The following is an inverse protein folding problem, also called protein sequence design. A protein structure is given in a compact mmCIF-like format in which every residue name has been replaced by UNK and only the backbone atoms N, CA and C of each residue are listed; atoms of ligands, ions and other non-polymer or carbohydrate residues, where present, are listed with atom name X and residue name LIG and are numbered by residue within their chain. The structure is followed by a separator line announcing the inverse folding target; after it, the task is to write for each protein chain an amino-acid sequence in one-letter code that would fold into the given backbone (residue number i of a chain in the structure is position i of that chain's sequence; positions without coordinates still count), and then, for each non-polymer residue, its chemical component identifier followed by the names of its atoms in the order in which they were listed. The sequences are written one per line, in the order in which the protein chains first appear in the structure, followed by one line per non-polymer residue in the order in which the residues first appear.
data_IF_398157990955
#
_entry.id   IF_398157990955
#
_cell.length_a   1.000
_cell.length_b   1.000
_cell.length_c   1.000
_cell.angle_alpha   90.00
_cell.angle_beta   90.00
_cell.angle_gamma   90.00
#
_symmetry.space_group_name_H-M   'P 1'
#
loop_
_entity.id
_entity.type
_entity.pdbx_description
1 polymer ?
#
# COMPACT_ATOMS: atom_id res chain seq x y z
N UNK A 1 -43.44 28.91 -11.93
CA UNK A 1 -43.20 27.90 -10.93
C UNK A 1 -42.19 26.69 -11.03
N UNK A 2 -41.97 26.67 -12.05
CA UNK A 2 -41.15 25.12 -12.36
C UNK A 2 -39.45 25.87 -12.28
N UNK A 3 -38.90 27.22 -11.63
CA UNK A 3 -37.48 27.40 -11.86
C UNK A 3 -37.04 27.66 -10.24
N UNK A 4 -38.28 27.54 -9.54
CA UNK A 4 -38.43 27.92 -7.83
C UNK A 4 -37.85 26.05 -7.44
N UNK A 5 -38.90 25.39 -8.08
CA UNK A 5 -38.39 23.70 -7.72
C UNK A 5 -37.09 23.24 -8.15
N UNK A 6 -36.41 23.54 -9.13
CA UNK A 6 -34.81 23.64 -9.26
C UNK A 6 -34.20 24.03 -8.84
N UNK A 7 -34.24 25.18 -8.16
CA UNK A 7 -33.03 25.79 -6.80
C UNK A 7 -33.38 24.96 -5.87
N UNK A 8 -34.64 24.54 -5.24
CA UNK A 8 -35.05 24.07 -4.25
C UNK A 8 -34.46 22.45 -4.23
N UNK A 9 -34.38 21.75 -5.05
CA UNK A 9 -33.50 20.47 -5.30
C UNK A 9 -32.08 20.36 -5.64
N UNK A 10 -31.53 21.63 -5.88
CA UNK A 10 -30.34 21.78 -5.88
C UNK A 10 -29.37 22.14 -4.57
N UNK A 11 -30.12 23.21 -3.51
CA UNK A 11 -30.57 23.35 -2.63
C UNK A 11 -30.07 22.22 -1.61
N UNK A 12 -31.19 21.62 -2.09
CA UNK A 12 -31.16 20.07 -0.92
C UNK A 12 -30.23 19.00 -1.09
N UNK A 13 -30.10 18.97 -2.52
CA UNK A 13 -29.11 18.41 -2.72
C UNK A 13 -27.66 18.74 -1.82
N UNK A 14 -26.95 19.98 -2.63
CA UNK A 14 -25.90 20.59 -1.54
C UNK A 14 -26.13 20.17 -0.06
N UNK A 15 -27.33 20.40 0.30
CA UNK A 15 -26.75 20.01 2.10
C UNK A 15 -26.76 18.37 2.05
N UNK A 16 -27.58 17.42 1.50
CA UNK A 16 -26.97 16.12 1.51
C UNK A 16 -25.81 15.96 1.58
N UNK A 17 -25.05 16.88 0.60
CA UNK A 17 -23.18 16.17 0.23
C UNK A 17 -22.77 16.75 1.39
N UNK A 18 -22.85 18.03 2.02
CA UNK A 18 -22.89 18.29 3.18
C UNK A 18 -22.57 17.99 4.01
N UNK A 19 -23.58 17.37 4.63
CA UNK A 19 -23.99 16.22 5.58
C UNK A 19 -23.52 14.89 5.63
N UNK A 20 -23.54 14.81 4.64
CA UNK A 20 -22.88 13.07 4.37
C UNK A 20 -21.08 13.27 4.45
N UNK A 21 -20.73 14.87 3.97
CA UNK A 21 -19.11 15.01 4.01
C UNK A 21 -18.78 15.03 5.61
N UNK A 22 -19.71 15.51 6.43
CA UNK A 22 -19.49 15.87 8.04
C UNK A 22 -19.55 14.48 8.77
N UNK A 23 -20.90 13.96 7.99
CA UNK A 23 -20.64 12.24 9.08
C UNK A 23 -19.41 11.59 8.66
N UNK A 24 -18.71 11.52 7.29
CA UNK A 24 -17.86 11.00 6.88
C UNK A 24 -16.34 11.47 7.69
N UNK A 25 -16.37 12.63 7.87
CA UNK A 25 -15.10 13.20 8.26
C UNK A 25 -15.51 13.18 10.21
N UNK A 26 -16.21 13.05 10.96
CA UNK A 26 -16.22 12.61 11.96
C UNK A 26 -16.55 11.27 12.16
N UNK A 27 -16.64 10.07 11.41
CA UNK A 27 -16.22 8.83 11.31
C UNK A 27 -14.52 8.38 11.29
N UNK A 28 -14.12 9.05 10.32
CA UNK A 28 -12.80 8.86 10.13
C UNK A 28 -12.08 9.76 11.46
N UNK A 29 -12.91 10.76 12.35
CA UNK A 29 -11.94 11.12 13.16
C UNK A 29 -11.96 10.04 14.71
N UNK A 30 -13.11 9.86 14.64
CA UNK A 30 -13.51 8.53 15.50
C UNK A 30 -12.42 7.32 15.58
N UNK A 31 -12.05 6.84 13.92
CA UNK A 31 -11.25 5.89 13.86
C UNK A 31 -9.91 6.72 14.44
N UNK A 32 -9.53 7.72 13.72
CA UNK A 32 -8.28 8.17 14.50
C UNK A 32 -7.95 8.11 15.67
N UNK A 33 -9.13 8.58 16.74
CA UNK A 33 -8.98 8.34 18.16
C UNK A 33 -8.87 6.94 18.80
N UNK A 34 -9.59 6.11 18.22
CA UNK A 34 -9.56 4.32 18.37
C UNK A 34 -7.88 3.90 18.13
N UNK A 35 -7.76 4.26 17.28
CA UNK A 35 -6.58 4.18 16.62
C UNK A 35 -4.99 4.71 18.22
N UNK A 36 -5.12 5.93 17.74
CA UNK A 36 -4.37 6.43 19.14
C UNK A 36 -4.57 5.84 20.55
N UNK A 37 -5.96 5.86 20.78
CA UNK A 37 -5.68 4.94 22.43
C UNK A 37 -5.57 3.53 22.23
N UNK A 38 -5.35 3.28 21.49
CA UNK A 38 -4.53 1.89 21.53
C UNK A 38 -3.04 1.69 21.04
N UNK A 39 -2.53 2.89 20.86
CA UNK A 39 -0.89 3.02 21.09
C UNK A 39 -0.36 2.64 22.58
N UNK A 40 0.89 2.52 22.40
CA UNK A 40 2.27 2.89 23.71
C UNK A 40 3.16 3.51 23.44
N UNK A 41 3.36 4.85 23.35
CA UNK A 41 4.18 5.36 22.92
C UNK A 41 5.26 5.74 24.03
N UNK A 42 6.24 5.45 23.45
CA UNK A 42 7.80 5.69 24.54
C UNK A 42 7.98 6.82 24.96
N UNK A 43 8.07 6.95 26.20
CA UNK A 43 8.39 7.95 27.46
C UNK A 43 8.64 9.15 26.42
N UNK A 44 8.92 9.47 25.58
CA UNK A 44 9.55 10.80 25.18
C UNK A 44 9.53 11.16 23.68
N UNK A 45 8.23 10.11 23.30
CA UNK A 45 8.06 10.10 21.83
C UNK A 45 6.83 10.87 21.60
N UNK A 46 6.87 11.69 20.37
CA UNK A 46 5.83 12.27 19.99
C UNK A 46 5.36 11.56 19.09
N UNK A 47 3.71 10.93 18.93
CA UNK A 47 3.83 10.64 17.77
C UNK A 47 3.37 11.37 16.27
N UNK A 48 3.83 10.82 15.47
CA UNK A 48 3.47 11.26 13.94
C UNK A 48 2.38 10.71 13.10
N UNK A 49 1.19 11.82 13.61
CA UNK A 49 -0.33 11.63 12.88
C UNK A 49 -0.45 10.79 11.83
N UNK A 50 -1.02 10.05 11.33
CA UNK A 50 -1.26 9.41 10.29
C UNK A 50 -1.69 10.18 9.16
N UNK A 51 -1.40 10.34 8.12
CA UNK A 51 -1.61 11.55 6.93
C UNK A 51 -2.65 11.34 6.44
N UNK A 52 -3.55 9.71 6.24
CA UNK A 52 -4.60 9.60 5.44
C UNK A 52 -5.94 8.74 6.59
N UNK A 53 -7.23 9.13 6.21
CA UNK A 53 -8.16 8.49 7.20
C UNK A 53 -7.18 6.74 7.37
N UNK A 54 -7.54 6.45 8.00
CA UNK A 54 -7.23 5.03 8.72
C UNK A 54 -8.13 3.73 8.15
N UNK A 55 -8.46 3.25 7.61
CA UNK A 55 -9.82 2.14 7.04
C UNK A 55 -9.71 1.19 8.39
N UNK A 56 -11.46 1.03 8.66
CA UNK A 56 -11.78 0.15 9.71
C UNK A 56 -10.82 -1.29 9.95
N UNK A 57 -10.46 -2.16 8.92
CA UNK A 57 -10.08 -2.91 8.85
C UNK A 57 -8.41 -3.26 9.05
N UNK A 58 -8.25 -1.45 8.86
CA UNK A 58 -6.59 -1.58 9.75
C UNK A 58 -6.39 -1.57 10.86
N UNK A 59 -7.53 -1.17 11.55
CA UNK A 59 -7.75 -1.25 13.27
C UNK A 59 -7.77 -2.98 13.61
N UNK A 60 -8.53 -3.36 12.93
CA UNK A 60 -8.58 -4.90 13.29
C UNK A 60 -7.54 -5.58 12.71
N UNK A 61 -6.90 -4.93 12.02
CA UNK A 61 -5.11 -5.72 11.63
C UNK A 61 -4.41 -5.50 12.66
N UNK A 62 -4.33 -4.61 13.43
CA UNK A 62 -3.36 -4.42 14.03
C UNK A 62 -3.92 -4.90 15.48
N UNK A 63 -5.27 -4.32 15.93
CA UNK A 63 -5.69 -5.63 16.66
C UNK A 63 -5.24 -6.46 17.20
N UNK A 64 -5.66 -7.61 15.92
CA UNK A 64 -5.45 -8.70 15.94
C UNK A 64 -3.77 -9.25 16.27
N UNK A 65 -2.76 -8.33 15.48
CA UNK A 65 -1.40 -8.40 15.45
C UNK A 65 -0.90 -8.63 17.34
N UNK A 66 -1.63 -6.99 17.86
CA UNK A 66 -1.40 -6.75 19.21
C UNK A 66 -1.79 -8.01 20.19
N UNK A 67 -2.85 -8.73 20.05
CA UNK A 67 -3.34 -10.26 20.18
C UNK A 67 -2.50 -11.35 20.90
N UNK A 68 -1.26 -11.28 19.72
CA UNK A 68 -0.17 -12.25 19.73
C UNK A 68 1.28 -11.95 20.10
N UNK A 69 1.14 -10.93 20.41
CA UNK A 69 2.70 -10.15 21.18
C UNK A 69 2.53 -11.50 22.51
N UNK A 70 3.90 -11.79 22.50
CA UNK A 70 3.75 -12.79 23.45
C UNK A 70 4.56 -14.21 23.17
N UNK A 71 3.23 -14.33 21.59
CA UNK A 71 3.55 -15.55 21.22
C UNK A 71 4.93 -16.09 21.30
N UNK A 72 5.20 -17.23 21.34
CA UNK A 72 6.52 -17.87 21.20
C UNK A 72 6.88 -18.99 20.25
N UNK A 73 7.35 -19.55 19.08
CA UNK A 73 7.43 -20.85 18.70
C UNK A 73 7.68 -21.44 19.53
N UNK A 74 6.95 -22.79 19.41
CA UNK A 74 7.07 -24.28 19.96
C UNK A 74 8.28 -24.89 20.26
N UNK A 75 9.15 -24.65 19.00
CA UNK A 75 10.76 -25.13 18.59
C UNK A 75 10.94 -24.36 17.15
N UNK A 76 12.38 -24.43 16.74
CA UNK A 76 12.99 -23.50 15.96
C UNK A 76 11.62 -23.72 14.53
N UNK A 77 11.37 -22.71 14.35
CA UNK A 77 10.38 -22.25 12.99
C UNK A 77 8.84 -22.92 13.52
N UNK A 78 8.71 -23.52 14.51
CA UNK A 78 7.07 -24.79 14.46
C UNK A 78 6.04 -23.11 15.08
N UNK A 79 5.40 -23.11 14.41
CA UNK A 79 3.81 -21.93 14.90
C UNK A 79 2.78 -22.61 14.17
N UNK A 80 2.06 -21.67 15.32
CA UNK A 80 0.23 -21.84 14.61
C UNK A 80 0.31 -21.48 13.33
N UNK A 81 1.05 -20.58 13.15
CA UNK A 81 1.29 -19.82 11.60
C UNK A 81 1.54 -20.53 10.06
N UNK A 82 2.78 -21.19 10.75
CA UNK A 82 3.21 -21.89 9.44
C UNK A 82 2.87 -22.90 9.61
N UNK A 83 1.91 -23.64 10.38
CA UNK A 83 1.08 -24.55 10.11
C UNK A 83 -0.34 -24.25 9.47
N UNK A 84 -0.57 -22.82 9.71
CA UNK A 84 -1.78 -22.39 9.01
C UNK A 84 -1.34 -21.98 7.79
N UNK A 85 -0.67 -21.94 7.05
CA UNK A 85 0.04 -21.38 5.16
C UNK A 85 0.19 -22.82 4.72
N UNK A 86 0.50 -23.95 5.88
CA UNK A 86 1.18 -25.24 5.36
C UNK A 86 3.06 -25.28 5.32
N UNK A 87 3.58 -24.28 5.68
CA UNK A 87 4.78 -24.56 5.89
C UNK A 87 5.06 -24.88 7.86
N UNK A 88 4.61 -25.72 8.31
CA UNK A 88 4.99 -25.92 9.96
C UNK A 88 6.24 -25.85 10.51
N UNK A 89 7.16 -25.40 9.51
CA UNK A 89 9.03 -25.77 10.13
C UNK A 89 9.62 -24.68 9.49
N UNK A 90 8.80 -23.35 9.22
CA UNK A 90 9.64 -22.55 7.92
C UNK A 90 10.00 -21.24 8.60
N UNK A 91 10.79 -20.25 8.18
CA UNK A 91 11.21 -18.84 8.64
C UNK A 91 9.32 -18.40 8.36
N UNK A 92 8.63 -17.88 9.57
CA UNK A 92 7.25 -17.64 9.51
C UNK A 92 7.03 -16.27 10.01
N UNK A 93 7.71 -14.95 9.32
CA UNK A 93 7.74 -13.61 9.28
C UNK A 93 6.44 -12.93 8.15
N UNK A 94 6.84 -13.98 7.34
CA UNK A 94 5.37 -13.46 6.37
C UNK A 94 3.88 -14.64 6.69
N UNK A 95 4.07 -15.51 7.09
CA UNK A 95 2.80 -16.27 7.91
C UNK A 95 2.04 -15.65 8.48
N UNK A 96 2.89 -15.33 9.51
CA UNK A 96 2.37 -14.21 10.85
C UNK A 96 1.63 -13.03 10.26
N UNK A 97 2.09 -11.94 9.35
CA UNK A 97 1.77 -11.11 8.71
C UNK A 97 -0.15 -11.49 8.26
N UNK A 98 0.22 -12.55 7.13
CA UNK A 98 -0.80 -13.10 6.32
C UNK A 98 -2.08 -13.87 7.27
N UNK A 99 -1.87 -14.23 8.35
CA UNK A 99 -2.25 -15.39 8.87
C UNK A 99 -3.17 -13.82 9.98
N UNK A 100 -2.56 -12.86 10.38
CA UNK A 100 -3.74 -12.04 10.92
C UNK A 100 -4.51 -11.29 10.01
N UNK A 101 -4.44 -11.04 8.52
CA UNK A 101 -4.71 -10.52 7.76
C UNK A 101 -6.32 -11.48 7.57
N UNK A 102 -6.31 -13.07 7.34
CA UNK A 102 -7.22 -13.81 7.26
C UNK A 102 -8.02 -14.37 8.63
N UNK A 103 -7.30 -13.66 9.60
CA UNK A 103 -8.18 -13.77 11.28
C UNK A 103 -9.48 -12.65 10.64
N UNK A 104 -8.73 -11.51 10.53
CA UNK A 104 -9.59 -10.47 10.39
C UNK A 104 -11.11 -10.60 9.12
N UNK A 105 -10.25 -11.30 8.09
CA UNK A 105 -11.39 -11.84 6.76
C UNK A 105 -12.15 -12.76 7.49
N UNK A 106 -11.92 -13.77 8.46
CA UNK A 106 -12.67 -14.62 9.25
C UNK A 106 -14.08 -13.64 10.09
N UNK A 107 -13.36 -13.06 10.91
CA UNK A 107 -13.78 -12.39 11.77
C UNK A 107 -15.13 -11.60 11.16
N UNK A 108 -14.67 -10.43 10.60
CA UNK A 108 -15.61 -9.57 10.14
C UNK A 108 -16.20 -9.57 8.61
N UNK A 109 -15.84 -11.03 8.17
CA UNK A 109 -16.44 -11.15 6.49
C UNK A 109 -16.06 -10.58 5.56
N UNK A 110 -14.42 -9.89 5.78
CA UNK A 110 -13.98 -9.61 4.65
C UNK A 110 -13.13 -10.41 3.51
N UNK A 111 -12.60 -9.81 2.93
CA UNK A 111 -11.53 -10.01 1.64
C UNK A 111 -10.51 -9.97 1.32
N UNK A 112 -9.95 -9.14 2.48
CA UNK A 112 -8.26 -8.61 2.54
C UNK A 112 -7.13 -9.07 1.77
N UNK A 113 -6.90 -10.65 2.14
CA UNK A 113 -6.11 -11.66 2.00
C UNK A 113 -6.30 -11.87 0.21
N UNK A 114 -5.14 -11.22 -0.59
CA UNK A 114 -5.34 -11.38 -1.95
C UNK A 114 -5.47 -9.69 -2.36
N UNK A 115 -6.46 -9.90 -2.12
CA UNK A 115 -6.90 -8.30 -2.32
C UNK A 115 -6.47 -7.19 -1.80
N UNK A 116 -6.35 -7.05 -0.74
CA UNK A 116 -5.62 -5.85 -0.16
C UNK A 116 -4.30 -5.84 0.42
N UNK A 117 -3.86 -6.90 0.62
CA UNK A 117 -2.70 -8.28 1.58
C UNK A 117 -2.56 -8.61 0.55
N UNK A 118 -1.04 -9.56 0.20
CA UNK A 118 -0.74 -10.34 -0.20
C UNK A 118 -1.58 -11.91 0.45
N UNK A 119 -1.02 -12.71 -0.39
CA UNK A 119 -0.75 -14.21 0.68
C UNK A 119 0.77 -14.87 -0.13
N UNK A 120 1.34 -14.67 1.17
CA UNK A 120 2.48 -15.42 0.40
C UNK A 120 3.49 -15.86 1.99
N UNK A 121 4.42 -17.02 1.69
CA UNK A 121 5.81 -17.19 2.50
C UNK A 121 7.02 -16.69 2.29
N UNK A 122 7.38 -16.66 1.30
CA UNK A 122 8.80 -16.00 0.76
C UNK A 122 8.73 -14.19 0.90
N UNK A 123 9.30 -13.67 1.19
CA UNK A 123 9.10 -12.48 1.34
C UNK A 123 9.64 -11.42 0.34
N UNK A 124 10.03 -11.70 -1.15
CA UNK A 124 10.53 -11.07 -2.17
C UNK A 124 9.11 -11.46 -3.03
N UNK A 125 8.35 -12.33 -2.68
CA UNK A 125 7.13 -12.51 -3.46
C UNK A 125 5.88 -11.55 -2.76
N UNK A 126 6.11 -11.31 -1.60
CA UNK A 126 5.08 -10.29 -0.89
C UNK A 126 5.57 -8.61 -1.41
N UNK A 127 6.59 -8.70 -1.88
CA UNK A 127 7.51 -7.04 -2.03
C UNK A 127 7.00 -6.97 -3.28
N UNK A 128 7.34 -7.84 -4.28
CA UNK A 128 6.92 -8.13 -5.27
C UNK A 128 5.40 -8.09 -6.28
N UNK A 129 4.47 -8.91 -5.13
CA UNK A 129 3.22 -8.64 -5.37
C UNK A 129 2.96 -6.71 -5.10
N UNK A 130 3.59 -6.38 -4.37
CA UNK A 130 2.95 -4.57 -4.09
C UNK A 130 3.20 -4.02 -4.86
N UNK A 131 4.65 -4.28 -5.45
CA UNK A 131 4.96 -3.70 -6.64
C UNK A 131 3.97 -3.59 -7.95
N UNK A 132 3.70 -5.18 -8.31
CA UNK A 132 2.57 -5.56 -9.10
C UNK A 132 1.57 -4.17 -9.52
N UNK A 133 0.98 -4.61 -8.01
CA UNK A 133 -0.36 -3.46 -7.65
C UNK A 133 0.09 -1.98 -7.69
N UNK A 134 1.32 -1.43 -8.04
CA UNK A 134 1.64 0.04 -7.73
C UNK A 134 1.64 0.52 -6.17
N UNK A 135 1.65 -0.33 -5.26
CA UNK A 135 0.99 0.15 -4.13
C UNK A 135 2.74 -0.47 -3.06
N UNK A 136 3.72 -0.05 -3.63
CA UNK A 136 5.17 -0.74 -3.41
C UNK A 136 5.64 0.87 -3.12
N UNK A 137 6.21 1.51 -2.24
CA UNK A 137 7.26 2.66 -1.96
C UNK A 137 8.81 2.20 -1.70
N UNK A 138 9.69 2.66 -2.32
CA UNK A 138 10.93 2.46 -2.16
C UNK A 138 11.78 3.00 -1.10
N UNK A 139 12.35 3.21 -0.20
CA UNK A 139 13.17 4.15 0.57
C UNK A 139 14.10 4.42 -0.09
N UNK A 140 14.34 4.22 -1.18
CA UNK A 140 15.46 5.02 -1.51
C UNK A 140 15.04 5.29 -3.13
N UNK A 141 14.27 5.24 -3.33
CA UNK A 141 13.93 5.64 -4.24
C UNK A 141 13.61 4.92 -5.86
N UNK A 142 14.23 3.73 -5.02
CA UNK A 142 14.38 2.63 -6.39
C UNK A 142 14.11 1.43 -6.43
N UNK A 143 13.20 1.07 -7.27
CA UNK A 143 12.55 0.06 -7.90
C UNK A 143 13.34 -1.13 -8.53
N UNK A 144 13.81 -2.52 -7.68
CA UNK A 144 13.89 -3.44 -8.05
C UNK A 144 13.78 -4.33 -9.91
N UNK A 145 14.25 -3.76 -10.72
CA UNK A 145 14.70 -3.74 -12.26
C UNK A 145 13.94 -3.26 -12.80
N UNK A 146 13.21 -2.11 -11.94
CA UNK A 146 11.89 -0.73 -13.01
C UNK A 146 12.99 0.71 -12.86
N UNK A 147 13.97 0.54 -12.03
CA UNK A 147 14.85 2.43 -12.17
C UNK A 147 13.94 2.87 -11.09
N UNK A 148 14.58 4.64 -10.95
CA UNK A 148 13.47 5.45 -10.03
C UNK A 148 12.39 5.38 -10.50
N UNK A 149 11.70 5.68 -8.95
CA UNK A 149 10.19 5.72 -8.29
C UNK A 149 9.99 6.83 -8.82
N UNK A 150 8.31 6.88 -8.51
CA UNK A 150 7.86 8.38 -8.79
C UNK A 150 6.52 8.45 -8.30
N UNK A 151 6.00 9.75 -7.81
CA UNK A 151 4.88 9.29 -7.26
C UNK A 151 3.58 9.77 -8.26
N UNK A 152 2.77 9.49 -7.64
CA UNK A 152 1.09 9.53 -8.45
C UNK A 152 1.13 10.49 -9.54
N UNK A 153 1.65 11.95 -9.52
CA UNK A 153 1.55 12.64 -10.50
C UNK A 153 2.38 12.40 -11.71
N UNK A 154 3.61 11.40 -11.58
CA UNK A 154 4.32 10.99 -12.51
C UNK A 154 5.23 11.63 -12.77
N UNK A 155 5.53 12.69 -12.29
CA UNK A 155 6.49 14.29 -12.34
C UNK A 155 7.58 14.46 -11.51
N UNK A 156 6.89 13.48 -9.53
CA UNK A 156 7.83 13.67 -8.75
C UNK A 156 8.77 12.69 -8.51
N UNK A 157 9.91 12.57 -8.74
CA UNK A 157 10.31 11.04 -7.87
C UNK A 157 10.34 11.29 -6.62
N UNK A 158 10.12 9.75 -6.29
CA UNK A 158 10.19 9.31 -5.07
C UNK A 158 11.55 9.48 -4.10
N UNK A 159 11.92 10.23 -3.27
CA UNK A 159 13.05 10.80 -2.61
C UNK A 159 13.53 9.69 -1.53
N UNK A 160 14.46 9.77 -1.09
CA UNK A 160 15.09 8.41 -0.47
C UNK A 160 14.41 8.66 1.04
N UNK A 161 13.99 8.70 1.89
CA UNK A 161 13.55 8.34 3.37
C UNK A 161 11.93 9.23 3.45
N UNK A 162 11.74 9.77 1.97
CA UNK A 162 10.92 10.42 1.96
C UNK A 162 9.12 10.33 2.22
N UNK A 163 8.73 9.35 2.59
CA UNK A 163 7.57 8.24 2.93
C UNK A 163 7.63 7.98 4.47
N UNK A 164 6.78 8.35 5.12
CA UNK A 164 6.67 8.02 6.33
C UNK A 164 5.52 7.22 6.46
N UNK A 165 5.70 6.06 6.78
CA UNK A 165 4.86 4.68 6.75
C UNK A 165 3.44 4.89 7.20
N UNK A 166 2.86 4.30 7.14
CA UNK A 166 1.02 4.70 7.46
C UNK A 166 0.99 3.42 8.10
N UNK A 167 0.11 3.86 9.21
CA UNK A 167 -0.76 2.32 10.32
C UNK A 167 -1.00 0.92 8.98
N UNK A 168 -0.48 0.01 9.32
CA UNK A 168 -1.04 -1.18 8.75
C UNK A 168 -0.57 -1.30 7.00
N UNK A 169 0.85 -0.23 7.24
CA UNK A 169 1.68 -1.10 6.19
C UNK A 169 2.82 -1.91 6.66
N UNK A 170 3.16 -2.34 5.28
CA UNK A 170 4.05 -3.81 5.84
C UNK A 170 5.96 -3.10 5.38
N UNK A 171 6.56 -3.33 5.89
CA UNK A 171 7.85 -2.76 6.09
C UNK A 171 8.60 -3.87 5.57
N UNK A 172 9.38 -3.90 4.35
CA UNK A 172 10.43 -5.32 3.76
C UNK A 172 11.93 -4.67 4.14
N UNK A 173 12.69 -5.54 4.94
CA UNK A 173 13.44 -5.58 5.06
C UNK A 173 14.79 -6.78 4.51
N UNK A 174 16.06 -6.20 4.42
CA UNK A 174 16.97 -7.10 4.12
C UNK A 174 17.77 -7.32 5.24
N UNK A 175 19.00 -8.72 5.03
CA UNK A 175 20.41 -8.91 5.76
C UNK A 175 21.44 -8.70 5.24
N UNK A 176 21.37 -8.34 3.77
CA UNK A 176 22.42 -7.94 2.65
C UNK A 176 22.26 -7.14 1.70
N UNK A 177 23.15 -7.11 0.69
CA UNK A 177 23.34 -5.82 -0.07
C UNK A 177 22.55 -5.99 -1.53
N UNK A 178 21.97 -7.45 -1.39
CA UNK A 178 21.59 -7.93 -2.41
C UNK A 178 20.27 -7.30 -3.48
N UNK A 179 19.43 -6.93 -2.14
CA UNK A 179 18.49 -5.98 -2.32
C UNK A 179 17.41 -6.94 -2.29
N UNK A 180 17.56 -8.39 -1.80
CA UNK A 180 16.57 -9.32 -1.78
C UNK A 180 15.92 -8.92 -0.17
N UNK A 181 14.63 -9.45 -0.23
CA UNK A 181 13.91 -9.56 1.41
C UNK A 181 14.42 -10.06 1.66
N UNK A 182 14.59 -10.19 3.60
CA UNK A 182 14.65 -11.46 4.32
C UNK A 182 13.74 -11.38 5.17
N UNK A 183 13.00 -10.05 5.70
CA UNK A 183 12.00 -10.13 6.31
C UNK A 183 11.05 -9.11 6.33
N UNK A 184 9.63 -9.28 7.14
CA UNK A 184 8.39 -8.53 6.76
C UNK A 184 8.00 -8.07 8.12
N UNK A 185 7.44 -7.14 8.28
CA UNK A 185 7.01 -6.69 10.29
C UNK A 185 5.85 -5.77 9.46
N UNK A 186 4.87 -5.50 10.30
CA UNK A 186 3.70 -4.60 10.17
C UNK A 186 3.81 -3.51 10.70
N UNK A 187 3.60 -2.16 10.76
CA UNK A 187 3.41 -0.79 10.68
C UNK A 187 2.63 -0.69 11.94
N UNK A 188 3.12 -0.16 13.27
CA UNK A 188 2.26 -0.25 14.25
C UNK A 188 1.90 1.84 14.24
N UNK A 189 2.70 2.44 14.10
CA UNK A 189 2.93 3.82 14.24
C UNK A 189 4.50 3.95 13.81
N UNK A 190 4.21 5.50 13.50
CA UNK A 190 5.42 6.24 13.65
C UNK A 190 5.39 7.59 14.95
N UNK A 191 6.21 8.02 15.05
CA UNK A 191 7.11 8.67 15.72
C UNK A 191 8.23 9.85 16.03
N UNK A 192 8.40 10.72 16.59
CA UNK A 192 9.60 11.49 16.65
C UNK A 192 10.02 11.07 18.08
N UNK A 193 11.60 10.61 18.48
CA UNK A 193 11.81 10.70 19.74
C UNK A 193 12.42 11.67 20.05
N UNK A 194 12.96 11.60 21.43
CA UNK A 194 13.57 13.21 22.05
C UNK A 194 14.77 13.63 20.90
N UNK A 195 14.90 13.22 19.99
CA UNK A 195 16.05 14.05 18.99
C UNK A 195 15.65 14.13 17.57
N UNK A 196 14.29 14.44 17.67
CA UNK A 196 13.84 14.62 16.61
C UNK A 196 13.64 13.55 15.44
N UNK A 197 14.31 12.61 15.69
CA UNK A 197 14.70 11.64 14.22
C UNK A 197 13.15 10.75 14.45
N UNK A 198 12.54 10.24 12.80
CA UNK A 198 11.11 9.59 12.81
C UNK A 198 11.85 7.67 13.47
N UNK A 199 11.20 7.78 14.33
CA UNK A 199 11.30 6.17 14.62
C UNK A 199 9.95 5.44 13.75
N UNK A 200 10.51 4.25 13.50
CA UNK A 200 9.22 3.42 12.71
C UNK A 200 8.75 1.88 13.78
N UNK A 201 7.56 2.22 14.20
CA UNK A 201 7.37 1.32 15.50
C UNK A 201 6.34 -0.19 14.67
N UNK A 202 6.49 -1.08 14.53
CA UNK A 202 6.19 -2.07 14.24
C UNK A 202 5.86 -3.62 15.08
N UNK A 203 5.12 -4.64 14.87
CA UNK A 203 4.60 -5.62 14.92
C UNK A 203 5.11 -6.88 14.39
N UNK A 204 6.20 -7.69 14.48
CA UNK A 204 6.97 -8.59 13.99
C UNK A 204 7.13 -9.57 14.69
N UNK A 205 6.81 -10.95 13.51
CA UNK A 205 7.14 -12.51 14.23
C UNK A 205 8.86 -12.57 13.39
N UNK A 206 9.11 -13.90 14.01
CA UNK A 206 10.22 -14.40 13.69
C UNK A 206 10.95 -13.41 13.12
N UNK A 207 12.04 -12.96 14.02
CA UNK A 207 13.17 -11.79 14.05
C UNK A 207 14.20 -12.21 14.42
N UNK A 208 15.00 -12.92 13.06
CA UNK A 208 16.12 -13.74 13.08
C UNK A 208 16.94 -13.07 13.69
N UNK A 209 17.03 -11.60 13.72
CA UNK A 209 18.43 -10.82 13.99
C UNK A 209 18.80 -10.92 15.77
N UNK A 210 17.68 -11.37 16.75
CA UNK A 210 17.66 -11.66 17.97
C UNK A 210 17.52 -13.40 18.23
N UNK A 211 18.08 -13.67 19.51
CA UNK A 211 18.08 -14.72 19.88
C UNK A 211 16.55 -15.87 19.82
N UNK A 212 17.20 -17.19 19.49
CA UNK A 212 15.75 -18.26 19.89
C UNK A 212 15.65 -18.13 21.00
N UNK A 213 13.98 -18.64 21.65
CA UNK A 213 13.29 -18.89 20.86
C UNK A 213 12.35 -17.57 19.94
N UNK A 214 12.47 -17.87 19.03
CA UNK A 214 11.27 -16.69 17.72
C UNK A 214 10.26 -16.38 18.62
N UNK A 215 9.80 -15.35 18.36
CA UNK A 215 8.65 -14.79 19.19
C UNK A 215 7.67 -13.75 18.37
N UNK A 216 6.58 -12.95 18.42
CA UNK A 216 5.81 -11.95 18.14
C UNK A 216 5.88 -10.81 19.06
N UNK A 217 6.87 -10.10 18.59
CA UNK A 217 7.22 -8.39 19.23
C UNK A 217 7.25 -7.20 18.76
N UNK A 218 6.86 -6.14 20.01
CA UNK A 218 6.64 -4.88 19.39
C UNK A 218 8.31 -4.77 18.90
N UNK A 219 8.81 -3.99 18.04
CA UNK A 219 10.60 -3.60 17.79
C UNK A 219 10.29 -1.87 17.05
N UNK A 220 11.01 -1.46 17.05
CA UNK A 220 11.40 -0.27 16.66
C UNK A 220 12.92 0.34 15.74
N UNK A 221 12.56 0.61 14.11
CA UNK A 221 13.96 1.26 13.38
C UNK A 221 13.66 2.54 13.05
N UNK A 222 14.99 3.35 12.60
CA UNK A 222 14.99 4.50 12.36
C UNK A 222 14.69 4.46 10.87
N UNK A 223 14.11 5.60 10.53
CA UNK A 223 13.81 5.59 8.88
C UNK A 223 14.55 5.65 7.95
N UNK A 224 15.40 5.78 7.72
CA UNK A 224 16.57 5.42 7.20
C UNK A 224 17.92 4.21 7.15
N UNK A 225 16.80 3.39 8.14
CA UNK A 225 17.92 2.01 8.47
C UNK A 225 18.19 1.51 7.20
N UNK A 226 19.30 0.87 7.05
CA UNK A 226 19.83 0.46 5.56
C UNK A 226 19.37 -0.67 5.35
N UNK A 227 18.35 -2.07 6.43
CA UNK A 227 18.22 -2.85 5.99
C UNK A 227 16.48 -2.51 5.10
N UNK A 228 16.02 -1.64 5.50
CA UNK A 228 14.85 -1.01 5.00
C UNK A 228 14.45 -1.01 3.62
N UNK A 229 14.20 -2.05 2.84
CA UNK A 229 13.89 -1.93 1.34
C UNK A 229 12.90 -0.85 0.78
N UNK A 230 11.73 -1.02 1.46
CA UNK A 230 10.52 -0.15 0.95
C UNK A 230 9.85 -0.79 1.96
N UNK A 231 8.15 -0.37 1.39
CA UNK A 231 7.10 -0.23 2.30
C UNK A 231 5.87 -0.86 1.33
N UNK A 232 4.80 -1.85 1.48
CA UNK A 232 3.56 -2.38 1.23
C UNK A 232 2.68 -1.45 1.68
N UNK A 233 2.01 -0.35 0.96
CA UNK A 233 0.50 0.20 1.50
C UNK A 233 -0.27 -0.01 1.11
N UNK A 234 -1.30 -0.09 2.38
CA UNK A 234 -2.70 -0.54 1.47
C UNK A 234 -3.73 1.26 1.39
N UNK A 235 -2.87 2.16 1.43
CA UNK A 235 -3.32 3.43 1.17
C UNK A 235 -3.32 3.82 -0.55
N UNK A 236 -3.96 4.36 -0.73
CA UNK A 236 -4.26 5.08 -2.27
C UNK A 236 -3.05 6.10 -2.42
N UNK A 237 -1.67 5.97 -1.75
CA UNK A 237 -1.30 7.18 -2.21
C UNK A 237 0.20 6.68 -2.86
N UNK A 238 0.09 5.74 -3.06
CA UNK A 238 1.72 5.00 -3.84
C UNK A 238 1.41 4.61 -5.32
N UNK A 239 0.22 5.31 -5.52
CA UNK A 239 0.34 4.52 -7.44
C UNK A 239 1.36 5.56 -7.83
N UNK A 240 2.33 4.54 -8.39
CA UNK A 240 3.40 4.94 -9.13
C UNK A 240 2.76 5.21 -10.26
N UNK A 241 2.83 5.95 -11.49
CA UNK A 241 3.05 6.35 -12.96
C UNK A 241 3.53 4.97 -13.45
N UNK A 242 3.13 4.36 -14.13
CA UNK A 242 2.86 3.45 -15.12
C UNK A 242 3.72 3.57 -16.42
N UNK A 243 5.37 2.86 -16.85
CA UNK A 243 5.89 3.04 -17.55
C UNK A 243 6.28 2.36 -18.16
N UNK A 244 7.05 1.90 -18.86
CA UNK A 244 7.97 0.78 -19.62
C UNK A 244 8.76 0.04 -18.54
N UNK A 245 8.32 -1.17 -18.90
CA UNK A 245 9.50 -2.20 -17.83
C UNK A 245 8.76 -2.81 -16.63
N UNK A 246 7.44 -2.05 -16.51
CA UNK A 246 6.33 -2.22 -14.94
C UNK A 246 5.58 -3.47 -15.65
N UNK A 247 5.31 -4.50 -14.72
CA UNK A 247 4.38 -5.19 -15.07
C UNK A 247 3.15 -5.65 -14.11
N UNK A 248 1.90 -6.15 -13.93
CA UNK A 248 0.97 -6.58 -13.05
C UNK A 248 -0.01 -6.52 -13.11
N UNK A 249 -1.52 -6.33 -12.46
CA UNK A 249 -2.31 -5.78 -12.49
C UNK A 249 -2.73 -4.51 -13.16
N UNK A 250 -2.35 -3.18 -12.70
CA UNK A 250 -2.16 -1.97 -12.75
C UNK A 250 -1.62 -1.87 -14.34
N UNK A 251 -0.99 -2.81 -14.62
CA UNK A 251 -0.73 -2.72 -16.20
C UNK A 251 -2.15 -3.29 -16.98
N UNK A 252 -2.67 -4.61 -16.52
CA UNK A 252 -4.05 -5.18 -17.03
C UNK A 252 -4.99 -3.86 -17.06
N UNK A 253 -5.13 -3.50 -15.86
CA UNK A 253 -6.38 -2.29 -16.22
C UNK A 253 -5.86 -1.28 -17.12
N UNK A 254 -4.92 -0.84 -16.96
CA UNK A 254 -4.05 0.75 -18.30
C UNK A 254 -4.24 -0.14 -19.49
N UNK A 255 -3.70 -1.47 -19.96
CA UNK A 255 -4.04 -1.95 -20.93
C UNK A 255 -5.40 -1.87 -21.24
N UNK A 256 -6.62 -2.16 -20.40
CA UNK A 256 -7.96 -2.66 -20.84
C UNK A 256 -8.48 -0.61 -21.29
N UNK A 257 -8.32 -0.33 -20.86
CA UNK A 257 -8.81 1.71 -20.41
C UNK A 257 -8.00 1.83 -22.44
N UNK A 258 -7.07 1.46 -22.77
CA UNK A 258 -6.57 1.51 -23.70
C UNK A 258 -7.38 0.96 -25.01
N UNK A 259 -7.44 -0.38 -24.86
CA UNK A 259 -8.29 -0.90 -25.79
C UNK A 259 -9.96 -0.41 -26.18
N UNK A 260 -10.73 -0.17 -24.45
CA UNK A 260 -11.61 1.03 -24.47
C UNK A 260 -11.53 2.36 -25.81
N UNK A 261 -10.67 3.05 -25.35
CA UNK A 261 -10.04 3.87 -26.30
C UNK A 261 -9.86 3.51 -27.45
N UNK A 262 -9.67 2.29 -27.81
CA UNK A 262 -9.57 1.99 -28.83
C UNK A 262 -8.43 2.03 -29.81
N UNK A 263 -7.16 1.92 -28.81
CA UNK A 263 -5.75 2.67 -29.16
C UNK A 263 -4.80 1.43 -28.75
N UNK A 264 -5.00 0.51 -28.31
CA UNK A 264 -4.59 -0.86 -28.01
C UNK A 264 -5.50 -2.14 -28.74
N UNK A 265 -4.66 -2.89 -29.24
CA UNK A 265 -5.64 -4.20 -29.71
C UNK A 265 -5.79 -5.18 -28.35
N UNK A 266 -7.01 -6.00 -28.65
CA UNK A 266 -6.92 -6.80 -26.77
C UNK A 266 -6.27 -7.96 -26.55
N UNK A 267 -5.33 -8.38 -27.52
CA UNK A 267 -4.43 -9.18 -27.68
C UNK A 267 -3.40 -8.82 -26.93
N UNK A 268 -3.02 -7.68 -26.78
CA UNK A 268 -1.49 -7.00 -26.05
C UNK A 268 -1.85 -6.54 -24.69
N UNK A 269 -2.88 -7.23 -23.72
CA UNK A 269 -3.87 -6.97 -22.67
C UNK A 269 -2.62 -8.12 -21.73
N UNK A 270 -2.00 -8.15 -21.92
CA UNK A 270 -0.44 -9.11 -21.34
C UNK A 270 0.02 -8.41 -19.69
N UNK A 271 -0.39 -7.79 -19.19
CA UNK A 271 0.12 -6.78 -17.71
C UNK A 271 1.04 -6.68 -17.80
N UNK A 272 1.99 -6.51 -19.25
CA UNK A 272 3.61 -6.22 -19.51
C UNK A 272 3.24 -4.73 -20.26
N UNK A 273 3.91 -3.32 -19.63
CA UNK A 273 4.19 -2.28 -20.16
C UNK A 273 5.38 -2.50 -20.55
N UNK A 274 5.02 -2.91 -21.94
CA UNK A 274 6.26 -2.83 -22.80
C UNK A 274 6.09 -1.67 -24.26
N UNK A 275 6.95 -1.72 -25.20
CA UNK A 275 6.89 -0.53 -25.93
C UNK A 275 5.75 -0.51 -26.90
N UNK A 276 4.67 -1.15 -27.28
CA UNK A 276 3.76 -0.71 -27.66
C UNK A 276 2.38 -0.31 -26.36
N UNK A 277 2.85 -0.53 -25.37
CA UNK A 277 1.80 0.57 -24.21
C UNK A 277 2.45 1.46 -24.50
N UNK A 278 3.45 1.86 -24.70
CA UNK A 278 4.61 3.15 -24.22
C UNK A 278 3.81 3.74 -25.55
N UNK A 279 4.08 3.28 -26.69
CA UNK A 279 2.89 4.34 -27.82
C UNK A 279 2.24 4.32 -27.82
N UNK A 280 0.98 3.73 -27.59
CA UNK A 280 -0.20 4.00 -27.00
C UNK A 280 -0.31 5.00 -26.02
N UNK A 281 1.02 5.43 -24.78
CA UNK A 281 0.62 6.65 -23.67
C UNK A 281 0.96 7.90 -24.20
N UNK A 282 1.85 7.56 -25.44
CA UNK A 282 2.59 8.42 -26.69
C UNK A 282 1.36 9.69 -27.21
N UNK A 283 0.42 8.45 -27.65
CA UNK A 283 -0.74 9.21 -28.91
C UNK A 283 -1.88 9.56 -27.41
N UNK A 284 -2.19 9.10 -26.59
CA UNK A 284 -2.89 9.64 -25.78
C UNK A 284 -2.35 11.01 -25.23
N UNK A 285 -1.52 11.04 -25.07
CA UNK A 285 -0.46 12.39 -24.87
C UNK A 285 -0.49 13.73 -26.03
N UNK A 286 -0.07 12.80 -27.22
CA UNK A 286 -0.27 13.65 -28.28
C UNK A 286 -1.27 14.53 -28.43
N UNK A 287 -2.64 13.66 -28.33
CA UNK A 287 -4.24 13.58 -28.52
C UNK A 287 -4.63 14.79 -27.66
N UNK A 288 -4.03 14.74 -26.62
CA UNK A 288 -4.13 15.56 -25.60
C UNK A 288 -3.15 16.98 -25.62
N UNK A 289 -2.38 16.85 -26.04
CA UNK A 289 -1.53 18.39 -25.91
C UNK A 289 -0.57 18.40 -24.68
N UNK A 290 -0.28 17.24 -24.42
CA UNK A 290 0.63 17.26 -23.46
C UNK A 290 2.29 16.45 -23.64
N UNK A 291 3.04 16.42 -22.90
CA UNK A 291 3.94 16.15 -23.06
C UNK A 291 4.09 14.81 -23.35
N UNK A 292 5.03 14.25 -24.48
CA UNK A 292 5.10 12.74 -24.77
C UNK A 292 6.02 12.15 -24.23
N UNK A 293 5.45 11.99 -22.85
CA UNK A 293 6.83 11.16 -21.99
C UNK A 293 7.06 9.96 -21.74
N UNK A 294 5.64 8.82 -22.25
CA UNK A 294 5.58 7.69 -22.45
C UNK A 294 5.23 7.17 -21.23
N UNK A 295 4.92 7.38 -19.99
CA UNK A 295 4.32 7.64 -18.60
C UNK A 295 3.37 7.76 -18.50
N UNK A 296 2.55 6.61 -18.06
CA UNK A 296 0.82 7.01 -17.49
C UNK A 296 0.59 7.54 -16.36
N UNK A 297 1.19 8.95 -16.55
CA UNK A 297 1.10 9.46 -14.89
C UNK A 297 -0.48 10.09 -14.98
N UNK A 298 -0.83 10.73 -13.81
CA UNK A 298 -2.66 10.92 -13.24
C UNK A 298 -3.35 11.74 -14.79
N UNK A 299 -2.36 13.18 -14.86
CA UNK A 299 -2.68 13.64 -16.11
C UNK A 299 -3.17 12.95 -17.37
N UNK A 300 -2.27 12.10 -18.07
CA UNK A 300 -2.18 11.20 -19.05
C UNK A 300 -3.36 10.36 -18.89
N UNK A 301 -3.74 9.41 -17.61
CA UNK A 301 -4.61 8.80 -16.98
C UNK A 301 -5.72 9.32 -17.36
N UNK A 302 -6.18 10.96 -17.04
CA UNK A 302 -7.11 11.55 -16.97
C UNK A 302 -7.46 11.81 -18.36
N UNK A 303 -6.92 12.15 -18.82
CA UNK A 303 -6.67 12.72 -20.86
C UNK A 303 -7.12 11.34 -21.28
N UNK A 304 -6.66 10.09 -20.99
CA UNK A 304 -7.76 9.03 -21.76
C UNK A 304 -9.10 8.14 -20.84
N UNK A 305 -9.28 8.68 -20.21
CA UNK A 305 -10.75 8.49 -19.42
C UNK A 305 -11.71 9.28 -20.25
N UNK A 306 -11.13 10.43 -20.43
CA UNK A 306 -11.85 11.59 -21.45
C UNK A 306 -12.46 10.63 -22.65
N UNK A 307 -10.94 10.39 -23.37
CA UNK A 307 -11.22 9.56 -24.61
C UNK A 307 -12.49 8.66 -24.32
N UNK A 308 -11.98 7.92 -23.34
CA UNK A 308 -13.47 6.76 -22.89
C UNK A 308 -14.48 7.16 -23.00
N UNK A 309 -14.71 8.21 -22.08
CA UNK A 309 -15.85 8.78 -22.16
C UNK A 309 -16.93 9.91 -23.29
N UNK A 310 -15.82 9.98 -24.27
CA UNK A 310 -16.18 10.74 -25.47
C UNK A 310 -16.64 9.80 -26.63
N UNK A 311 -16.43 8.60 -26.47
CA UNK A 311 -16.49 7.41 -27.49
C UNK A 311 -18.07 6.86 -27.30
N UNK A 312 -18.43 6.94 -25.72
CA UNK A 312 -19.37 6.41 -25.19
C UNK A 312 -21.13 7.40 -26.05
N UNK A 313 -21.85 6.77 -26.65
CA UNK A 313 -22.82 7.53 -27.52
C UNK A 313 -23.85 8.40 -26.22
#
# INVERSE_FOLDING_TARGET
MRLTARFLALFLGVLALLSAAHAEQAADQKLLETYKAGLTLGPEETLIDPKYPIPDYVLWLLDTARGEIGYVEERSGVTKYGTWAGYPAAEWCAEFQCWCVSRVDKQYGTKLLTRVYPNYSGTNVGRDWFIGQGRYISRTGTLPGYGSQWWKDGMTPVAANSYIPQPGDWVFLTDNASGDTSHVAMVEYCAYDANGNIRLHVIEGNNVTKPAPQGVERNDYAIDYWRILGYGTVYDLADMALKFGHSGPKVVALQEELVQAGLLEARYTTGKFGAITQECIKTVQRQAGIQETGIANLETRQALRQMIENKQP
#
